data_IF_106462854655
#
_entry.id   IF_106462854655
#
_cell.length_a   1.000
_cell.length_b   1.000
_cell.length_c   1.000
_cell.angle_alpha   90.00
_cell.angle_beta   90.00
_cell.angle_gamma   90.00
#
_symmetry.space_group_name_H-M   'P 1'
#
loop_
_entity.id
_entity.type
_entity.pdbx_description
1 polymer ?
#
# COMPACT_ATOMS: atom_id res chain seq x y z
N UNK A 1 -28.06 11.66 8.53
CA UNK A 1 -27.45 9.74 8.58
C UNK A 1 -26.52 9.49 7.57
N UNK A 2 -25.40 9.88 7.56
CA UNK A 2 -24.50 9.80 6.92
C UNK A 2 -24.39 8.00 6.51
N UNK A 3 -24.46 7.65 5.72
CA UNK A 3 -23.93 6.32 5.19
C UNK A 3 -22.32 6.35 4.83
N UNK A 4 -22.15 4.69 5.61
CA UNK A 4 -20.62 4.35 5.84
C UNK A 4 -20.48 3.56 4.19
N UNK A 5 -20.16 4.69 3.51
CA UNK A 5 -19.74 3.74 2.09
C UNK A 5 -17.63 3.62 2.22
N UNK A 6 -17.98 2.16 2.85
CA UNK A 6 -16.43 1.32 2.88
C UNK A 6 -16.44 1.29 1.17
N UNK A 7 -15.91 2.58 0.85
CA UNK A 7 -15.07 1.74 -0.69
C UNK A 7 -13.54 0.60 -0.47
N UNK A 8 -14.17 -0.66 -0.56
CA UNK A 8 -13.12 -1.61 -0.54
C UNK A 8 -12.73 -1.89 -1.68
N UNK A 9 -11.48 -1.54 -1.75
CA UNK A 9 -10.11 -1.91 -3.41
C UNK A 9 -9.98 -2.57 -2.63
N UNK A 10 -10.52 -4.02 -3.46
CA UNK A 10 -9.93 -5.58 -3.19
C UNK A 10 -8.92 -5.45 -4.38
N UNK A 11 -7.34 -5.65 -4.53
CA UNK A 11 -6.63 -6.27 -5.29
C UNK A 11 -6.18 -7.72 -5.35
N UNK A 12 -7.66 -8.53 -6.13
CA UNK A 12 -7.44 -9.50 -5.95
C UNK A 12 -6.55 -9.79 -6.95
N UNK A 13 -5.38 -10.87 -6.69
CA UNK A 13 -4.61 -11.26 -8.05
C UNK A 13 -5.16 -12.82 -7.97
N UNK A 14 -5.58 -13.07 -8.97
CA UNK A 14 -6.71 -14.30 -9.47
C UNK A 14 -5.71 -15.00 -10.17
N UNK A 15 -5.14 -16.28 -9.19
CA UNK A 15 -4.20 -17.73 -9.67
C UNK A 15 -5.27 -18.36 -9.90
N UNK A 16 -5.57 -19.00 -10.99
CA UNK A 16 -6.18 -20.22 -11.64
C UNK A 16 -5.11 -20.74 -12.40
N UNK A 17 -4.57 -21.94 -11.56
CA UNK A 17 -4.02 -23.24 -11.97
C UNK A 17 -4.70 -24.47 -11.43
N UNK A 18 -5.08 -25.04 -12.28
CA UNK A 18 -5.98 -26.36 -12.45
C UNK A 18 -4.03 -27.40 -12.79
N UNK A 19 -3.94 -27.82 -12.10
CA UNK A 19 -3.23 -29.08 -12.56
C UNK A 19 -3.11 -30.08 -11.24
N UNK A 20 -3.59 -31.16 -11.32
CA UNK A 20 -3.37 -32.47 -10.54
C UNK A 20 -1.86 -33.22 -10.64
N UNK A 21 -0.67 -32.63 -9.53
CA UNK A 21 0.14 -33.70 -9.69
C UNK A 21 1.08 -33.46 -8.48
N UNK A 22 0.78 -34.33 -7.11
CA UNK A 22 1.51 -34.13 -5.98
C UNK A 22 3.29 -34.67 -6.38
N UNK A 23 4.08 -33.67 -5.73
CA UNK A 23 5.58 -33.63 -5.54
C UNK A 23 5.76 -33.13 -4.14
N UNK A 24 6.02 -34.41 -3.05
CA UNK A 24 6.51 -34.09 -1.83
C UNK A 24 7.94 -33.79 -2.21
N UNK A 25 8.11 -32.23 -1.85
CA UNK A 25 9.72 -32.05 -1.68
C UNK A 25 10.16 -31.90 0.21
N UNK A 26 10.54 -32.87 0.59
CA UNK A 26 10.96 -32.58 1.89
C UNK A 26 12.30 -31.70 1.28
N UNK A 27 12.19 -30.36 1.71
CA UNK A 27 13.68 -29.23 1.80
C UNK A 27 14.00 -29.34 3.07
N UNK A 28 15.20 -30.42 3.51
CA UNK A 28 15.79 -30.48 4.65
C UNK A 28 16.79 -29.39 4.28
N UNK A 29 17.00 -27.97 5.20
CA UNK A 29 17.65 -26.88 5.09
C UNK A 29 18.38 -27.02 6.72
N UNK A 30 19.78 -27.31 6.55
CA UNK A 30 20.44 -27.46 7.58
C UNK A 30 21.41 -26.26 7.72
N UNK A 31 21.67 -25.90 8.81
CA UNK A 31 22.63 -24.78 9.77
C UNK A 31 23.34 -23.56 8.98
N UNK A 32 23.33 -22.71 9.28
CA UNK A 32 24.03 -21.73 9.56
C UNK A 32 24.71 -20.25 8.90
N UNK A 33 23.82 -19.55 9.40
CA UNK A 33 23.76 -17.97 9.34
C UNK A 33 23.15 -17.42 10.34
N UNK A 34 22.95 -16.42 11.01
CA UNK A 34 21.99 -15.58 12.22
C UNK A 34 21.17 -15.27 10.72
N UNK A 35 20.02 -15.92 10.97
CA UNK A 35 18.65 -16.02 10.63
C UNK A 35 18.28 -14.12 11.10
N UNK A 36 18.43 -13.40 10.17
CA UNK A 36 17.63 -12.24 9.68
C UNK A 36 16.20 -12.58 10.09
N UNK A 37 14.95 -12.15 10.68
CA UNK A 37 14.24 -12.58 11.14
C UNK A 37 13.33 -12.07 9.32
N UNK A 38 12.89 -13.40 8.98
CA UNK A 38 12.35 -12.78 7.37
C UNK A 38 10.76 -11.76 7.37
N UNK A 39 10.21 -11.76 8.77
CA UNK A 39 9.78 -10.56 8.44
C UNK A 39 9.97 -9.03 8.90
N UNK A 40 11.31 -9.48 9.71
CA UNK A 40 12.10 -7.58 9.30
C UNK A 40 12.51 -7.43 8.13
N UNK A 41 13.25 -8.60 7.02
CA UNK A 41 13.38 -8.30 5.80
C UNK A 41 11.99 -7.53 5.49
N UNK A 42 11.07 -8.43 5.32
CA UNK A 42 9.72 -8.24 4.48
C UNK A 42 9.15 -6.68 4.73
N UNK A 43 9.24 -6.72 6.35
CA UNK A 43 8.68 -5.00 6.63
C UNK A 43 9.59 -4.15 6.15
N UNK A 44 10.89 -4.18 6.02
CA UNK A 44 12.03 -3.40 5.33
C UNK A 44 11.31 -2.59 3.75
N UNK A 45 11.37 -4.24 3.25
CA UNK A 45 10.50 -3.42 1.88
C UNK A 45 9.49 -3.07 1.87
N UNK A 46 8.27 -3.76 2.57
CA UNK A 46 6.63 -2.85 2.83
C UNK A 46 6.86 -1.27 2.79
N UNK A 47 7.28 -1.15 3.56
CA UNK A 47 7.75 0.31 4.40
C UNK A 47 7.93 0.93 2.94
N UNK A 48 9.02 1.06 1.85
CA UNK A 48 9.54 1.54 1.16
C UNK A 48 7.96 1.27 -0.26
N UNK A 49 7.57 0.34 -0.02
CA UNK A 49 6.74 -0.19 -1.04
C UNK A 49 5.06 0.97 -0.79
N UNK A 50 4.87 1.10 0.22
CA UNK A 50 4.04 1.45 0.88
C UNK A 50 4.23 3.28 0.75
N UNK A 51 5.39 3.85 0.54
CA UNK A 51 5.64 5.29 0.81
C UNK A 51 5.46 5.37 -0.88
N UNK A 52 5.87 4.81 -1.38
CA UNK A 52 6.28 4.99 -3.48
C UNK A 52 4.38 4.97 -3.89
N UNK A 53 3.65 3.78 -3.42
CA UNK A 53 2.20 3.52 -3.59
C UNK A 53 1.68 4.66 -3.28
N UNK A 54 1.55 5.69 -2.10
CA UNK A 54 1.16 6.46 -1.48
C UNK A 54 1.59 7.63 -2.34
N UNK A 55 2.52 7.99 -2.71
CA UNK A 55 3.02 9.31 -3.92
C UNK A 55 2.30 8.85 -4.91
N UNK A 56 2.04 7.84 -5.85
CA UNK A 56 1.25 7.51 -6.41
C UNK A 56 0.03 7.80 -6.67
N UNK A 57 -0.31 7.76 -5.37
CA UNK A 57 -2.24 7.81 -4.85
C UNK A 57 -2.25 9.36 -4.94
N UNK A 58 -1.38 10.29 -4.30
CA UNK A 58 -1.18 11.67 -4.50
C UNK A 58 -0.94 12.24 -5.75
N UNK A 59 -0.30 11.62 -6.91
CA UNK A 59 -0.62 12.24 -7.83
C UNK A 59 -1.93 12.14 -8.67
N UNK A 60 -2.67 10.80 -8.85
CA UNK A 60 -3.85 10.89 -9.12
C UNK A 60 -4.88 11.90 -8.34
N UNK A 61 -4.79 11.86 -6.93
CA UNK A 61 -5.73 12.63 -6.13
C UNK A 61 -5.65 13.98 -7.10
N UNK A 62 -4.62 14.80 -7.22
CA UNK A 62 -4.02 16.26 -7.68
C UNK A 62 -4.75 16.21 -8.93
N UNK A 63 -5.06 15.45 -9.56
CA UNK A 63 -5.46 15.54 -11.14
C UNK A 63 -6.65 15.54 -10.50
N UNK A 64 -7.67 14.67 -9.73
CA UNK A 64 -9.05 14.94 -9.11
C UNK A 64 -9.29 16.24 -9.01
N UNK A 65 -8.79 16.76 -7.99
CA UNK A 65 -8.54 18.26 -7.12
C UNK A 65 -8.98 18.81 -8.57
N UNK A 66 -7.86 19.05 -9.18
CA UNK A 66 -8.36 20.02 -10.55
C UNK A 66 -9.35 19.82 -11.39
N UNK A 67 -9.71 18.22 -11.45
CA UNK A 67 -10.67 18.33 -12.11
C UNK A 67 -11.98 18.52 -11.23
N UNK A 68 -12.44 18.20 -10.19
CA UNK A 68 -13.34 18.88 -9.27
C UNK A 68 -13.22 20.24 -9.14
N UNK A 69 -12.82 21.13 -8.83
CA UNK A 69 -12.07 22.55 -9.06
C UNK A 69 -12.80 23.12 -10.58
N UNK A 70 -12.53 22.74 -11.88
CA UNK A 70 -12.95 22.57 -12.91
C UNK A 70 -15.16 22.67 -12.87
N UNK A 71 -15.51 21.85 -12.56
CA UNK A 71 -16.93 21.37 -12.23
C UNK A 71 -17.84 22.24 -11.14
N UNK A 72 -16.93 22.89 -10.52
CA UNK A 72 -17.50 23.58 -9.44
C UNK A 72 -17.81 22.93 -8.39
N UNK A 73 -16.55 22.01 -8.16
CA UNK A 73 -17.17 21.17 -6.58
C UNK A 73 -15.59 21.35 -6.05
N UNK A 74 -15.70 22.23 -5.43
CA UNK A 74 -14.48 23.42 -4.43
C UNK A 74 -14.44 22.29 -3.04
N UNK A 75 -16.11 22.14 -2.51
CA UNK A 75 -15.90 21.47 -0.92
C UNK A 75 -15.41 20.08 -1.05
N UNK A 76 -15.71 19.12 -2.90
CA UNK A 76 -15.21 18.13 -2.92
C UNK A 76 -13.31 18.14 -2.92
N UNK A 77 -13.01 19.20 -3.49
CA UNK A 77 -11.86 19.32 -3.95
C UNK A 77 -10.96 19.65 -2.71
N UNK A 78 -11.35 20.29 -1.98
CA UNK A 78 -10.93 20.45 -0.94
C UNK A 78 -10.82 19.07 0.60
N UNK A 79 -11.81 18.66 0.57
CA UNK A 79 -11.92 17.55 1.31
C UNK A 79 -10.37 16.18 0.16
N UNK A 80 -10.43 16.39 -1.25
CA UNK A 80 -9.54 15.79 -1.86
C UNK A 80 -8.28 16.14 -1.55
N UNK A 81 -7.78 17.23 -1.18
CA UNK A 81 -6.38 18.10 -0.94
C UNK A 81 -6.38 17.41 0.74
N UNK A 82 -7.51 17.72 1.48
CA UNK A 82 -6.86 17.43 2.29
C UNK A 82 -6.52 15.63 2.97
N UNK A 83 -6.93 14.83 1.82
CA UNK A 83 -6.42 13.63 1.52
C UNK A 83 -4.82 13.06 1.51
N UNK A 84 -4.54 14.44 0.20
CA UNK A 84 -3.06 14.21 0.22
C UNK A 84 -2.18 14.98 1.09
N UNK A 85 -2.65 15.64 1.93
CA UNK A 85 -1.80 16.13 3.29
C UNK A 85 -1.88 14.64 4.32
N UNK A 86 -3.23 14.22 4.80
CA UNK A 86 -2.58 13.11 5.36
C UNK A 86 -2.06 12.03 4.93
N UNK A 87 -1.81 11.96 3.38
CA UNK A 87 -0.60 10.66 2.78
C UNK A 87 0.23 11.09 3.05
N UNK A 88 0.78 12.40 2.72
CA UNK A 88 2.61 13.21 3.39
C UNK A 88 2.58 12.89 4.67
N UNK A 89 1.82 13.02 5.81
CA UNK A 89 1.95 12.66 7.17
C UNK A 89 2.34 11.48 7.16
N UNK A 90 1.41 10.21 6.52
CA UNK A 90 1.63 8.79 6.46
C UNK A 90 2.61 8.18 5.76
N UNK A 91 3.52 9.34 4.89
CA UNK A 91 5.08 8.72 4.23
C UNK A 91 5.99 9.50 5.09
N UNK A 92 5.71 10.46 5.71
CA UNK A 92 7.05 11.11 7.33
C UNK A 92 6.69 9.63 7.96
N UNK A 93 5.84 9.21 8.71
CA UNK A 93 5.72 8.43 9.38
C UNK A 93 6.38 6.92 9.17
N UNK A 94 6.01 6.85 7.92
CA UNK A 94 6.78 5.42 7.36
C UNK A 94 8.36 5.31 6.77
N UNK A 95 8.50 6.91 6.23
CA UNK A 95 9.89 6.60 6.86
C UNK A 95 10.62 6.84 8.01
N UNK A 96 9.82 7.39 8.59
CA UNK A 96 10.57 7.14 10.43
C UNK A 96 10.50 6.04 10.44
N UNK A 97 9.28 5.48 10.32
CA UNK A 97 9.36 3.75 10.75
C UNK A 97 10.45 3.15 10.55
N UNK A 98 11.21 3.08 8.71
CA UNK A 98 12.32 2.68 8.51
C UNK A 98 13.38 2.98 8.91
N UNK A 99 13.63 3.89 9.70
CA UNK A 99 14.78 4.05 10.12
C UNK A 99 15.10 3.53 11.80
N UNK A 100 14.30 3.37 12.24
CA UNK A 100 14.12 2.57 13.34
C UNK A 100 14.10 0.97 13.36
N UNK A 101 13.97 0.62 12.01
CA UNK A 101 14.41 -0.56 11.47
C UNK A 101 16.02 -1.67 11.20
#
# INVERSE_FOLDING_TARGET
MLGKYTVRYHHGHDHSHDELEGHDHVHTHSHGETQENKDEKTLKILLVHWVNHNESHEEGFKEWVEKARAIGKNDTADSIEKAIEYLQKANEMLVEAKKNM
#
